data_IF_041011580842
#
_entry.id   IF_041011580842
#
_cell.length_a   1.000
_cell.length_b   1.000
_cell.length_c   1.000
_cell.angle_alpha   90.00
_cell.angle_beta   90.00
_cell.angle_gamma   90.00
#
_symmetry.space_group_name_H-M   'P 1'
#
loop_
_entity.id
_entity.type
_entity.pdbx_description
1 polymer ?
#
# COMPACT_ATOMS: atom_id res chain seq x y z
N UNK A 1 -7.55 6.81 -1.07
CA UNK A 1 -6.34 5.64 -2.22
C UNK A 1 -4.84 6.85 -2.50
N UNK A 2 -3.83 6.61 -2.33
CA UNK A 2 -2.90 7.55 -2.79
C UNK A 2 -2.11 6.38 -4.07
N UNK A 3 -1.66 7.22 -4.79
CA UNK A 3 -0.14 6.54 -5.99
C UNK A 3 1.17 6.27 -5.26
N UNK A 4 1.16 5.38 -6.11
CA UNK A 4 3.07 4.97 -6.18
C UNK A 4 3.59 4.04 -7.06
N UNK A 5 4.79 4.37 -7.40
CA UNK A 5 5.74 4.06 -8.28
C UNK A 5 6.61 3.65 -7.71
N UNK A 6 6.35 1.60 -8.07
CA UNK A 6 7.76 0.81 -7.23
C UNK A 6 8.86 0.73 -7.60
N UNK A 7 9.70 1.01 -6.72
CA UNK A 7 11.68 1.39 -7.03
C UNK A 7 11.85 -0.03 -7.53
N UNK A 8 11.30 -1.07 -7.32
CA UNK A 8 11.95 -2.70 -7.52
C UNK A 8 11.84 -3.06 -9.37
N UNK A 9 10.11 -2.47 -9.63
CA UNK A 9 9.69 -2.65 -10.59
C UNK A 9 9.34 -1.89 -12.32
N UNK A 10 9.10 -0.64 -11.02
CA UNK A 10 8.72 0.76 -12.24
C UNK A 10 7.64 0.77 -11.86
N UNK A 11 6.12 -0.25 -11.75
CA UNK A 11 4.98 -0.35 -12.46
C UNK A 11 4.43 0.48 -11.66
N UNK A 12 3.50 1.23 -11.53
CA UNK A 12 2.30 1.98 -10.91
C UNK A 12 0.98 1.27 -10.04
N UNK A 13 1.10 1.95 -8.91
CA UNK A 13 0.14 0.78 -8.23
C UNK A 13 -0.39 2.26 -7.05
N UNK A 14 -1.69 1.69 -6.51
CA UNK A 14 -2.30 2.83 -5.63
C UNK A 14 -2.38 1.85 -4.32
N UNK A 15 -2.26 2.66 -3.42
CA UNK A 15 -2.31 2.29 -1.82
C UNK A 15 -3.73 2.58 -0.84
N UNK A 16 -4.14 2.27 -0.24
CA UNK A 16 -5.01 2.68 0.65
C UNK A 16 -5.10 2.59 2.44
N UNK A 17 -4.79 3.11 3.15
CA UNK A 17 -5.01 3.26 4.94
C UNK A 17 -6.59 2.36 5.23
N UNK A 18 -6.77 1.69 5.62
CA UNK A 18 -7.92 1.42 6.41
C UNK A 18 -7.75 0.92 7.56
N UNK A 19 -8.81 2.38 8.29
CA UNK A 19 -9.23 2.45 9.46
C UNK A 19 -10.19 1.31 10.05
N UNK A 20 -10.33 0.11 10.11
CA UNK A 20 -11.19 -0.62 10.03
C UNK A 20 -11.20 -1.35 12.05
N UNK A 21 -10.27 -1.03 12.55
CA UNK A 21 -9.97 -1.57 13.75
C UNK A 21 -9.26 -0.68 14.73
N UNK A 22 -10.34 -0.26 15.47
CA UNK A 22 -10.05 0.21 16.88
C UNK A 22 -9.01 -0.09 17.46
N UNK A 23 -7.96 0.21 17.56
CA UNK A 23 -7.15 -0.34 18.58
C UNK A 23 -5.67 -0.96 17.73
N UNK A 24 -5.41 -0.60 16.81
CA UNK A 24 -4.17 -0.63 15.77
C UNK A 24 -2.88 0.58 16.92
N UNK A 25 -2.27 -0.05 17.69
CA UNK A 25 -0.96 0.89 18.21
C UNK A 25 -0.10 1.40 16.56
N UNK A 26 0.34 2.42 17.00
CA UNK A 26 1.24 2.86 15.84
C UNK A 26 2.11 2.34 15.78
N UNK A 27 2.62 1.88 14.28
CA UNK A 27 3.20 0.50 13.94
C UNK A 27 3.65 0.56 12.90
N UNK A 28 5.18 0.31 12.33
CA UNK A 28 5.55 0.74 11.22
C UNK A 28 5.03 -0.25 10.24
N UNK A 29 4.33 0.16 9.00
CA UNK A 29 3.37 -0.94 8.04
C UNK A 29 4.12 -0.69 7.00
N UNK A 30 4.87 -1.94 6.39
CA UNK A 30 5.25 -1.60 4.94
C UNK A 30 3.84 -1.85 4.20
N UNK A 31 4.23 -1.07 2.35
CA UNK A 31 3.50 -1.00 1.46
C UNK A 31 4.14 -1.85 0.38
N UNK A 32 3.68 -2.57 0.58
CA UNK A 32 3.86 -4.35 -0.64
C UNK A 32 3.11 -3.66 -2.02
N UNK A 33 4.66 -3.72 -3.04
CA UNK A 33 4.26 -3.70 -4.48
C UNK A 33 3.07 -5.05 -4.91
N UNK A 34 1.87 -4.85 -5.39
CA UNK A 34 1.25 -6.13 -5.67
C UNK A 34 1.74 -6.66 -6.46
N UNK A 35 2.65 -6.37 -7.50
CA UNK A 35 3.30 -6.68 -9.00
C UNK A 35 4.30 -7.63 -8.49
N UNK A 36 5.23 -7.38 -7.87
CA UNK A 36 6.59 -7.98 -7.39
C UNK A 36 6.54 -7.93 -5.83
N UNK A 37 5.45 -7.98 -4.80
CA UNK A 37 5.80 -8.21 -3.89
C UNK A 37 6.88 -7.44 -3.08
N UNK A 38 7.39 -6.55 -3.38
CA UNK A 38 8.66 -5.79 -3.20
C UNK A 38 7.64 -5.09 -2.17
N UNK A 39 8.61 -4.37 -1.19
CA UNK A 39 8.16 -3.56 0.14
C UNK A 39 8.52 -2.23 -0.43
N UNK A 40 7.89 -1.07 -1.28
CA UNK A 40 8.10 -0.16 -1.75
C UNK A 40 7.88 0.82 -1.00
N UNK A 41 7.32 0.88 0.25
CA UNK A 41 7.82 1.58 1.46
C UNK A 41 6.99 1.30 2.69
N UNK A 42 7.77 2.02 3.96
CA UNK A 42 7.21 1.83 5.23
C UNK A 42 6.96 3.11 5.61
N UNK A 43 6.07 2.90 6.40
CA UNK A 43 5.04 4.09 6.78
C UNK A 43 4.23 3.83 8.30
N UNK A 44 4.93 4.56 9.26
CA UNK A 44 4.06 4.58 10.75
C UNK A 44 2.48 5.38 10.63
N UNK A 45 2.08 3.87 10.46
CA UNK A 45 0.97 4.51 10.70
C UNK A 45 -0.30 3.86 12.05
N UNK A 46 -1.97 4.13 11.84
CA UNK A 46 -2.73 3.22 13.25
C UNK A 46 -3.22 2.32 12.27
N UNK A 47 -3.14 1.71 11.05
CA UNK A 47 -3.88 0.95 10.04
C UNK A 47 -3.47 -0.06 9.84
N UNK A 48 -3.81 -0.45 8.71
CA UNK A 48 -3.50 -1.36 7.84
C UNK A 48 -3.77 -0.67 6.29
N UNK A 49 -2.19 -1.20 5.85
CA UNK A 49 -2.24 -0.69 3.91
C UNK A 49 -2.97 -2.10 3.44
N UNK A 50 -3.96 -1.24 2.35
CA UNK A 50 -4.08 -2.13 1.25
C UNK A 50 -3.67 -1.99 0.11
N UNK A 51 -3.20 -2.71 -0.80
CA UNK A 51 -2.04 -2.43 -2.02
C UNK A 51 -3.32 -3.04 -3.09
N UNK A 52 -3.72 -1.67 -4.48
CA UNK A 52 -4.58 -2.45 -5.45
C UNK A 52 -3.96 -2.01 -6.69
N UNK A 53 -3.91 -2.77 -8.03
CA UNK A 53 -3.27 -2.82 -8.88
C UNK A 53 -4.15 -1.08 -9.58
N UNK A 54 -3.29 -0.25 -10.55
CA UNK A 54 -4.05 0.59 -11.19
C UNK A 54 -4.39 0.20 -12.17
N UNK A 55 -4.81 -0.92 -12.59
CA UNK A 55 -5.08 -1.81 -14.37
C UNK A 55 -6.85 -2.01 -13.33
N UNK A 56 -6.58 -2.21 -11.89
CA UNK A 56 -8.05 -2.91 -11.68
C UNK A 56 -9.24 -1.43 -11.55
N UNK A 57 -8.73 -0.33 -11.92
CA UNK A 57 -9.76 0.32 -11.89
C UNK A 57 -9.71 1.70 -13.57
N UNK A 58 -9.08 0.86 -14.26
CA UNK A 58 -9.17 1.10 -15.93
C UNK A 58 -10.22 0.23 -16.57
N UNK A 59 -11.21 -0.20 -16.13
CA UNK A 59 -12.53 -0.94 -16.60
C UNK A 59 -13.56 -0.31 -16.01
#
# INVERSE_FOLDING_TARGET
MQKMVCPNCGKKFTYEEVNHIVEHVKKEMPIVCPYCRFEAKTIVSNGYFVTQKIEDYLN
#
